data_IF_050393619117
#
_entry.id   IF_050393619117
#
_cell.length_a   1.000
_cell.length_b   1.000
_cell.length_c   1.000
_cell.angle_alpha   90.00
_cell.angle_beta   90.00
_cell.angle_gamma   90.00
#
_symmetry.space_group_name_H-M   'P 1'
#
loop_
_entity.id
_entity.type
_entity.pdbx_description
1 polymer ?
#
# COMPACT_ATOMS: atom_id res chain seq x y z
N UNK A 1 1.24 -12.95 12.16
CA UNK A 1 -0.43 -13.55 12.96
C UNK A 1 -0.72 -11.85 13.16
N UNK A 2 0.01 -11.12 13.44
CA UNK A 2 0.05 -9.44 13.83
C UNK A 2 -1.11 -9.04 12.72
N UNK A 3 -0.86 -9.09 11.35
CA UNK A 3 -1.41 -8.59 10.22
C UNK A 3 -3.53 -9.22 10.56
N UNK A 4 -3.04 -10.15 11.35
CA UNK A 4 -4.81 -11.45 10.79
C UNK A 4 -5.49 -10.58 12.58
N UNK A 5 -4.82 -10.00 13.33
CA UNK A 5 -5.93 -9.44 14.36
C UNK A 5 -5.92 -8.13 14.11
N UNK A 6 -4.85 -7.28 13.40
CA UNK A 6 -5.43 -6.32 12.76
C UNK A 6 -6.50 -6.22 12.15
N UNK A 7 -6.57 -7.13 10.77
CA UNK A 7 -7.98 -7.27 10.08
C UNK A 7 -9.40 -7.67 11.38
N UNK A 8 -8.90 -8.36 12.34
CA UNK A 8 -9.88 -8.62 12.80
C UNK A 8 -10.56 -7.42 14.05
N UNK A 9 -9.90 -7.04 14.32
CA UNK A 9 -9.95 -5.77 15.32
C UNK A 9 -10.87 -4.47 13.89
N UNK A 10 -10.10 -4.04 12.82
CA UNK A 10 -11.00 -3.45 12.21
C UNK A 10 -12.28 -3.82 11.61
N UNK A 11 -12.29 -5.22 10.96
CA UNK A 11 -13.90 -5.72 11.30
C UNK A 11 -14.55 -5.90 12.08
N UNK A 12 -14.29 -5.74 13.47
CA UNK A 12 -14.82 -5.81 14.75
C UNK A 12 -15.22 -4.77 15.04
N UNK A 13 -14.28 -3.39 14.95
CA UNK A 13 -14.72 -1.98 14.52
C UNK A 13 -16.10 -1.59 13.83
N UNK A 14 -15.95 -1.97 12.65
CA UNK A 14 -16.73 -1.80 11.64
C UNK A 14 -18.35 -2.57 12.03
N UNK A 15 -18.29 -3.57 12.62
CA UNK A 15 -19.32 -4.34 12.74
C UNK A 15 -19.61 -3.72 14.16
N UNK A 16 -18.67 -3.36 14.89
CA UNK A 16 -19.20 -2.15 16.05
C UNK A 16 -20.54 -1.22 15.94
N UNK A 17 -19.64 -0.19 14.96
CA UNK A 17 -19.93 1.08 14.12
C UNK A 17 -21.24 0.81 13.78
N UNK A 18 -21.62 0.17 12.78
CA UNK A 18 -23.18 -1.09 12.53
C UNK A 18 -23.91 -1.49 13.06
N UNK A 19 -23.83 -1.70 14.04
CA UNK A 19 -24.36 -2.00 15.52
C UNK A 19 -24.80 -1.05 16.25
N UNK A 20 -23.53 -0.05 16.25
CA UNK A 20 -24.41 0.92 17.37
C UNK A 20 -25.22 2.25 16.14
N UNK A 21 -25.02 2.61 14.87
CA UNK A 21 -25.81 3.10 13.82
C UNK A 21 -27.17 2.84 14.34
N UNK A 22 -27.54 0.97 13.91
CA UNK A 22 -28.25 0.42 13.83
C UNK A 22 -29.37 0.29 15.07
N UNK A 23 -28.73 0.57 16.39
CA UNK A 23 -29.38 0.92 17.10
C UNK A 23 -29.60 1.70 17.68
N UNK A 24 -29.10 2.83 17.53
CA UNK A 24 -29.35 4.35 17.23
C UNK A 24 -30.65 4.39 16.99
N UNK A 25 -31.04 3.90 15.40
CA UNK A 25 -31.95 4.15 14.70
C UNK A 25 -33.08 3.24 15.21
N UNK A 26 -32.80 2.12 15.05
CA UNK A 26 -33.96 1.21 16.36
C UNK A 26 -34.45 1.95 17.52
N UNK A 27 -33.64 2.78 18.26
CA UNK A 27 -34.12 3.68 19.41
C UNK A 27 -34.75 4.79 19.24
N UNK A 28 -34.34 5.88 18.43
CA UNK A 28 -34.75 6.81 17.90
C UNK A 28 -35.82 6.26 16.68
N UNK A 29 -36.31 5.61 16.06
CA UNK A 29 -36.80 6.04 15.08
C UNK A 29 -38.50 4.95 15.46
N UNK A 30 -38.43 3.85 16.68
CA UNK A 30 -39.56 3.22 17.24
C UNK A 30 -40.31 3.15 16.39
N UNK A 31 -39.88 1.57 16.14
CA UNK A 31 -41.40 1.53 14.94
C UNK A 31 -42.73 1.24 15.41
N UNK A 32 -43.20 2.66 15.44
CA UNK A 32 -44.73 2.78 15.50
C UNK A 32 -45.53 3.61 14.51
N UNK A 33 -45.02 4.06 13.61
CA UNK A 33 -45.82 4.72 12.49
C UNK A 33 -45.01 4.43 11.04
N UNK A 34 -45.30 3.10 9.88
CA UNK A 34 -44.75 3.05 8.55
C UNK A 34 -44.69 3.81 8.27
N UNK A 35 -43.68 5.38 8.20
CA UNK A 35 -44.00 6.20 7.42
C UNK A 35 -42.70 6.48 5.81
N UNK A 36 -43.35 7.38 4.52
CA UNK A 36 -41.79 7.05 3.97
C UNK A 36 -40.35 7.85 4.04
N UNK A 37 -40.39 8.65 5.27
CA UNK A 37 -39.44 9.23 6.00
C UNK A 37 -39.01 8.45 6.68
N UNK A 38 -39.40 7.23 7.23
CA UNK A 38 -38.74 6.42 8.23
C UNK A 38 -37.92 5.06 7.18
N UNK A 39 -38.38 4.85 5.71
CA UNK A 39 -38.44 3.89 4.85
C UNK A 39 -36.93 4.67 4.13
N UNK A 40 -37.14 6.10 3.73
CA UNK A 40 -36.03 6.73 3.01
C UNK A 40 -34.78 6.50 4.35
N UNK A 41 -34.76 7.22 5.23
CA UNK A 41 -33.75 7.11 6.37
C UNK A 41 -32.78 5.72 6.10
N UNK A 42 -33.73 4.68 6.17
CA UNK A 42 -33.54 3.35 6.89
C UNK A 42 -33.03 2.75 5.14
N UNK A 43 -33.17 3.37 4.41
CA UNK A 43 -32.55 2.92 3.06
C UNK A 43 -31.17 4.08 2.92
N UNK A 44 -31.17 4.96 3.26
CA UNK A 44 -29.82 5.71 3.32
C UNK A 44 -28.59 5.46 4.03
N UNK A 45 -29.17 4.97 5.24
CA UNK A 45 -28.39 4.19 6.09
C UNK A 45 -27.31 3.22 5.78
N UNK A 46 -28.58 1.97 5.50
CA UNK A 46 -27.77 1.09 4.51
C UNK A 46 -26.65 1.11 3.35
N UNK A 47 -26.82 2.11 2.48
CA UNK A 47 -26.42 2.64 1.53
C UNK A 47 -24.85 3.47 2.28
N UNK A 48 -25.10 4.06 3.08
CA UNK A 48 -24.00 4.39 3.98
C UNK A 48 -22.80 4.04 4.76
N UNK A 49 -23.78 2.27 5.35
CA UNK A 49 -23.25 1.95 6.30
C UNK A 49 -22.48 0.45 5.24
N UNK A 50 -23.07 0.45 3.89
CA UNK A 50 -22.57 -0.37 2.67
C UNK A 50 -20.91 -0.09 2.01
N UNK A 51 -20.88 1.33 1.85
CA UNK A 51 -20.27 2.15 1.16
C UNK A 51 -19.18 2.53 2.10
N UNK A 52 -19.45 2.67 3.64
CA UNK A 52 -18.25 2.70 4.35
C UNK A 52 -17.96 1.29 4.36
N UNK A 53 -18.01 0.26 4.23
CA UNK A 53 -17.29 -1.30 4.24
C UNK A 53 -16.87 -1.56 3.21
N UNK A 54 -17.53 -0.88 1.93
CA UNK A 54 -16.47 -0.84 0.50
C UNK A 54 -15.11 -0.01 0.19
N UNK A 55 -15.25 0.92 0.62
CA UNK A 55 -13.98 1.76 1.24
C UNK A 55 -12.93 1.77 2.24
N UNK A 56 -13.53 0.93 3.08
CA UNK A 56 -12.46 0.52 3.97
C UNK A 56 -11.75 -1.32 3.19
N UNK A 57 -12.49 -1.52 2.87
CA UNK A 57 -12.31 -2.82 1.96
C UNK A 57 -11.03 -2.58 0.93
N UNK A 58 -11.48 -1.66 0.14
CA UNK A 58 -10.62 -0.56 -0.94
C UNK A 58 -9.39 -0.26 -0.18
N UNK A 59 -9.53 0.69 0.93
CA UNK A 59 -8.49 0.75 1.54
C UNK A 59 -7.09 -0.35 1.95
N UNK A 60 -7.61 -1.40 2.37
CA UNK A 60 -6.71 -2.20 2.91
C UNK A 60 -6.07 -3.32 1.79
N UNK A 61 -7.37 -3.33 0.82
CA UNK A 61 -6.68 -4.55 -0.63
C UNK A 61 -5.76 -4.19 -0.87
N UNK A 62 -6.10 -2.58 -1.27
CA UNK A 62 -4.82 -1.68 -1.85
C UNK A 62 -3.53 -1.62 -1.17
N UNK A 63 -3.27 -1.76 0.36
CA UNK A 63 -2.06 -1.20 1.05
C UNK A 63 -1.63 -2.81 1.06
N UNK A 64 -2.34 -3.77 0.78
CA UNK A 64 -1.93 -5.31 1.15
C UNK A 64 -1.72 -5.57 0.05
N UNK A 65 -2.32 -5.76 -1.03
CA UNK A 65 -1.51 -5.49 -2.58
C UNK A 65 -0.46 -5.49 -3.11
N UNK A 66 0.01 -3.59 -2.59
CA UNK A 66 1.52 -3.58 -3.12
C UNK A 66 2.70 -3.84 -1.80
N UNK A 67 2.14 -4.14 -0.53
CA UNK A 67 3.20 -5.31 -0.16
C UNK A 67 3.88 -6.54 -0.22
N UNK A 68 2.32 -7.59 -1.00
CA UNK A 68 2.68 -8.46 -1.71
C UNK A 68 2.90 -8.68 -3.33
N UNK A 69 2.83 -7.79 -3.64
CA UNK A 69 3.46 -7.56 -5.13
C UNK A 69 4.88 -7.48 -5.18
N UNK A 70 5.57 -6.28 -4.00
CA UNK A 70 6.74 -5.88 -3.80
C UNK A 70 7.36 -7.46 -3.41
N UNK A 71 7.18 -8.20 -2.42
CA UNK A 71 7.46 -9.70 -1.63
C UNK A 71 7.52 -10.38 -3.16
N UNK A 72 6.60 -10.35 -4.17
CA UNK A 72 6.85 -11.69 -5.04
C UNK A 72 7.53 -10.96 -6.15
N UNK A 73 7.94 -9.74 -6.31
CA UNK A 73 8.90 -9.26 -7.27
C UNK A 73 10.06 -9.51 -6.59
N UNK A 74 10.01 -8.91 -5.52
CA UNK A 74 11.71 -9.67 -4.60
C UNK A 74 12.05 -11.06 -5.16
N UNK A 75 10.70 -11.77 -4.72
CA UNK A 75 11.14 -13.46 -5.04
C UNK A 75 11.73 -13.48 -6.48
N UNK A 76 11.11 -13.36 -6.85
CA UNK A 76 11.14 -13.36 -8.66
C UNK A 76 13.02 -12.32 -9.05
N UNK A 77 13.20 -12.25 -8.27
CA UNK A 77 14.79 -11.33 -8.93
C UNK A 77 16.21 -11.76 -8.35
N UNK A 78 17.27 -12.19 -8.99
CA UNK A 78 18.40 -12.62 -8.20
C UNK A 78 18.90 -12.32 -6.79
N UNK A 79 19.28 -12.49 -6.31
CA UNK A 79 19.98 -12.08 -4.95
C UNK A 79 20.93 -10.85 -5.09
N UNK A 80 21.54 -10.71 -6.46
CA UNK A 80 22.27 -9.67 -6.88
C UNK A 80 21.22 -8.24 -7.23
N UNK A 81 20.69 -8.78 -7.88
CA UNK A 81 19.05 -7.76 -8.34
C UNK A 81 18.82 -7.15 -7.14
N UNK A 82 18.00 -8.36 -5.91
CA UNK A 82 17.73 -7.48 -4.68
C UNK A 82 18.30 -7.14 -3.75
N UNK A 83 19.99 -7.33 -3.43
CA UNK A 83 20.71 -6.32 -2.92
C UNK A 83 20.92 -5.19 -3.68
N UNK A 84 20.85 -4.70 -4.68
CA UNK A 84 20.69 -3.38 -5.99
C UNK A 84 19.68 -2.91 -5.23
N UNK A 85 18.53 -3.42 -5.78
CA UNK A 85 17.20 -2.96 -4.97
C UNK A 85 17.24 -2.26 -3.72
N UNK A 86 17.41 -3.20 -2.75
CA UNK A 86 17.52 -2.80 -1.27
C UNK A 86 18.35 -1.67 -0.87
N UNK A 87 19.61 -1.33 -1.32
CA UNK A 87 20.35 -0.68 -1.33
C UNK A 87 19.61 0.78 -1.58
N UNK A 88 19.43 0.71 -2.82
CA UNK A 88 18.78 2.09 -3.34
C UNK A 88 17.15 2.58 -2.82
N UNK A 89 16.24 1.22 -2.53
CA UNK A 89 15.53 1.58 -1.56
C UNK A 89 15.82 2.47 0.26
N UNK A 90 16.83 1.32 0.49
CA UNK A 90 17.20 1.94 1.73
C UNK A 90 17.62 3.97 1.53
N UNK A 91 18.23 4.08 0.59
CA UNK A 91 18.42 5.80 0.20
C UNK A 91 17.55 6.61 -0.03
N UNK A 92 16.46 5.85 -0.51
CA UNK A 92 15.08 6.76 -1.73
C UNK A 92 15.79 7.37 -2.80
N UNK A 93 17.26 7.41 -3.24
CA UNK A 93 17.57 7.94 -4.09
C UNK A 93 19.83 7.36 -4.03
N UNK A 94 20.07 6.53 -5.37
CA UNK A 94 21.04 6.45 -5.48
C UNK A 94 21.61 7.25 -6.97
N UNK A 95 23.24 7.34 -6.51
CA UNK A 95 24.23 7.58 -8.21
C UNK A 95 24.64 6.57 -8.22
N UNK A 96 24.60 6.16 -9.69
CA UNK A 96 25.19 4.75 -9.95
C UNK A 96 26.82 4.76 -9.98
N UNK A 97 27.24 5.65 -10.07
CA UNK A 97 28.79 5.98 -10.28
C UNK A 97 29.32 5.55 -8.16
N UNK A 98 28.30 5.64 -7.38
CA UNK A 98 29.05 5.35 -6.07
C UNK A 98 28.21 4.32 -5.92
N UNK A 99 27.50 3.56 -6.32
CA UNK A 99 26.54 2.47 -5.88
C UNK A 99 27.42 1.11 -6.33
N UNK A 100 28.68 1.33 -7.24
CA UNK A 100 29.15 -0.11 -7.69
C UNK A 100 30.63 -0.30 -6.68
N UNK A 101 30.72 1.14 -6.26
CA UNK A 101 32.12 0.40 -5.08
C UNK A 101 31.19 0.33 -3.78
N UNK A 102 30.30 0.64 -3.49
CA UNK A 102 29.27 0.14 -2.19
C UNK A 102 29.03 -1.28 -2.02
N UNK A 103 28.30 -1.94 -3.37
CA UNK A 103 28.18 -2.70 -3.54
C UNK A 103 28.99 -4.08 -3.62
N UNK A 104 30.69 -3.79 -3.48
CA UNK A 104 31.82 -4.14 -4.16
C UNK A 104 31.63 -5.31 -5.66
N UNK A 105 30.51 -4.48 -6.97
CA UNK A 105 30.84 -4.80 -7.88
C UNK A 105 31.06 -4.11 -9.35
N UNK A 106 31.50 -4.84 -10.07
CA UNK A 106 31.95 -3.95 -11.34
C UNK A 106 30.88 -3.33 -11.87
N UNK A 107 31.56 -2.48 -12.65
CA UNK A 107 30.66 -1.36 -13.46
C UNK A 107 29.88 -2.02 -14.23
N UNK A 108 30.36 -2.60 -15.42
CA UNK A 108 29.83 -3.82 -16.08
C UNK A 108 28.35 -3.96 -15.31
N UNK A 109 28.54 -5.69 -14.57
CA UNK A 109 27.78 -6.16 -13.83
C UNK A 109 26.56 -5.32 -13.29
N UNK A 110 26.72 -4.03 -12.21
CA UNK A 110 25.94 -3.55 -11.84
C UNK A 110 24.88 -2.70 -13.20
N UNK A 111 25.57 -2.35 -14.06
CA UNK A 111 24.79 -1.76 -15.45
C UNK A 111 23.75 -2.45 -15.92
N UNK A 112 24.33 -4.02 -16.02
CA UNK A 112 22.90 -5.01 -16.18
C UNK A 112 22.01 -5.09 -15.36
N UNK A 113 22.48 -5.28 -13.88
CA UNK A 113 21.50 -5.62 -12.62
C UNK A 113 20.46 -4.54 -12.65
N UNK A 114 20.96 -3.00 -13.11
CA UNK A 114 19.89 -1.91 -13.05
C UNK A 114 19.12 -1.80 -14.06
N UNK A 115 19.85 -2.52 -15.37
CA UNK A 115 18.69 -2.65 -16.70
C UNK A 115 17.72 -3.45 -17.02
N UNK A 116 18.20 -4.62 -15.73
CA UNK A 116 17.25 -5.74 -15.51
C UNK A 116 16.41 -5.32 -14.37
N UNK A 117 16.66 -4.51 -13.40
CA UNK A 117 15.38 -3.80 -12.57
C UNK A 117 14.65 -2.33 -13.39
N UNK A 118 14.73 -1.87 -13.92
CA UNK A 118 14.25 -0.69 -14.93
C UNK A 118 12.92 -1.40 -15.41
N UNK A 119 13.57 -2.64 -16.40
CA UNK A 119 13.03 -3.53 -16.80
C UNK A 119 11.99 -4.08 -16.48
N UNK A 120 12.06 -4.32 -15.19
CA UNK A 120 10.92 -5.21 -14.25
C UNK A 120 10.41 -3.93 -13.40
N UNK A 121 10.71 -2.88 -13.49
CA UNK A 121 9.44 -1.58 -13.07
C UNK A 121 9.84 -1.23 -11.51
N UNK A 122 11.39 -1.71 -11.01
CA UNK A 122 11.65 -1.16 -9.81
C UNK A 122 12.34 -0.47 -9.55
N UNK A 123 12.97 0.06 -10.21
CA UNK A 123 13.53 1.09 -10.32
C UNK A 123 13.75 2.29 -11.68
N UNK A 124 13.84 3.44 -11.29
CA UNK A 124 13.89 4.67 -12.39
C UNK A 124 15.18 5.28 -12.69
N UNK A 125 15.00 5.52 -13.91
CA UNK A 125 16.92 6.17 -14.01
C UNK A 125 16.43 7.89 -14.02
N UNK A 126 17.23 8.70 -13.66
CA UNK A 126 17.35 10.10 -14.17
C UNK A 126 18.66 10.66 -14.49
N UNK A 127 18.61 10.73 -15.74
CA UNK A 127 20.01 11.85 -15.92
C UNK A 127 20.52 12.68 -14.82
N UNK A 128 21.55 12.16 -14.64
CA UNK A 128 22.08 13.57 -14.06
C UNK A 128 23.46 13.68 -14.17
N UNK A 129 23.98 14.63 -14.64
CA UNK A 129 25.36 15.05 -15.29
C UNK A 129 25.66 14.42 -15.99
N UNK A 130 26.75 13.57 -15.80
CA UNK A 130 27.69 12.63 -16.70
C UNK A 130 27.43 11.10 -15.76
N UNK A 131 25.82 11.20 -14.92
CA UNK A 131 25.75 9.62 -14.67
C UNK A 131 24.56 9.85 -14.39
N UNK A 132 24.08 8.45 -14.06
CA UNK A 132 22.06 8.64 -13.46
C UNK A 132 22.21 8.49 -12.03
N UNK A 133 21.41 9.18 -11.56
CA UNK A 133 20.31 8.97 -10.16
C UNK A 133 19.46 7.86 -10.74
N UNK A 134 18.80 6.88 -9.02
CA UNK A 134 18.45 5.43 -9.60
C UNK A 134 17.43 5.39 -8.38
N UNK A 135 15.93 5.63 -8.61
CA UNK A 135 14.89 5.83 -7.72
C UNK A 135 14.10 4.90 -7.73
N UNK A 136 13.65 4.03 -6.57
CA UNK A 136 12.84 2.95 -6.16
C UNK A 136 11.30 3.55 -7.11
N UNK A 137 10.88 2.87 -8.06
CA UNK A 137 9.46 3.40 -8.26
C UNK A 137 8.64 3.60 -7.11
N UNK A 138 7.12 3.87 -7.55
CA UNK A 138 6.28 4.18 -6.10
C UNK A 138 6.09 2.85 -5.92
N UNK A 139 6.24 2.08 -6.38
CA UNK A 139 5.62 0.29 -5.68
C UNK A 139 6.28 0.09 -4.57
N UNK A 140 7.76 0.32 -5.07
CA UNK A 140 9.22 -0.17 -4.02
C UNK A 140 9.68 0.89 -3.32
N UNK A 141 9.19 2.28 -3.24
CA UNK A 141 9.61 3.51 -2.69
C UNK A 141 9.17 3.90 -1.46
N UNK A 142 8.45 2.74 -0.49
CA UNK A 142 7.90 2.59 0.65
C UNK A 142 8.10 1.03 1.34
N UNK A 143 8.70 1.20 2.42
CA UNK A 143 8.62 0.93 3.27
C UNK A 143 8.62 1.31 4.77
N UNK A 144 7.37 2.23 4.87
CA UNK A 144 7.09 3.07 6.41
C UNK A 144 5.54 4.11 6.11
N UNK A 145 4.39 3.47 6.29
CA UNK A 145 3.55 4.64 6.78
C UNK A 145 4.18 5.55 7.80
N UNK A 146 4.62 6.70 7.46
CA UNK A 146 4.58 8.36 8.72
C UNK A 146 4.39 9.07 7.19
N UNK A 147 3.39 10.05 7.88
CA UNK A 147 3.37 11.46 7.84
C UNK A 147 4.17 11.91 8.57
N UNK A 148 4.74 12.70 7.61
CA UNK A 148 5.45 13.95 8.52
C UNK A 148 4.46 14.95 8.10
N UNK A 149 4.07 15.63 8.85
CA UNK A 149 3.46 16.81 9.28
C UNK A 149 2.58 17.37 10.26
#
# INVERSE_FOLDING_TARGET
MKDIQDLAGILVLVIVLQLVLGGILYGFIGVKHFSLQSVSLSVLLMVTASASVATLLYWIVNRYAKERAVRTAMMAMSEDEEKVLREVMSRGEARQDKLWKKLDMSRGKLSALINNLVEKNAITKERYRRTNILKPTEDFSSPAGGPNH
#
